data_IF_188316131849
#
_entry.id   IF_188316131849
#
_cell.length_a   1.000
_cell.length_b   1.000
_cell.length_c   1.000
_cell.angle_alpha   90.00
_cell.angle_beta   90.00
_cell.angle_gamma   90.00
#
_symmetry.space_group_name_H-M   'P 1'
#
loop_
_entity.id
_entity.type
_entity.pdbx_description
1 polymer ?
#
# COMPACT_ATOMS: atom_id res chain seq x y z
N UNK A 1 -12.76 -12.34 -19.15
CA UNK A 1 -11.38 -12.39 -18.40
C UNK A 1 -11.78 -14.16 -18.18
N UNK A 2 -10.21 -14.56 -18.43
CA UNK A 2 -10.05 -16.23 -18.05
C UNK A 2 -9.74 -16.47 -16.68
N UNK A 3 -10.63 -17.17 -15.79
CA UNK A 3 -9.47 -16.97 -14.32
C UNK A 3 -8.92 -18.03 -14.23
N UNK A 4 -7.32 -17.14 -14.68
CA UNK A 4 -6.34 -17.95 -14.29
C UNK A 4 -5.22 -18.42 -13.91
N UNK A 5 -5.42 -19.67 -13.15
CA UNK A 5 -4.51 -19.82 -11.37
C UNK A 5 -3.35 -19.22 -11.32
N UNK A 6 -2.69 -19.01 -10.44
CA UNK A 6 -1.85 -18.39 -10.07
C UNK A 6 -1.35 -19.54 -9.85
N UNK A 7 0.47 -19.78 -10.65
CA UNK A 7 1.59 -20.50 -10.81
C UNK A 7 1.65 -20.88 -9.45
N UNK A 8 1.73 -21.98 -8.41
CA UNK A 8 2.60 -22.47 -7.79
C UNK A 8 3.89 -21.34 -7.37
N UNK A 9 4.80 -21.43 -8.33
CA UNK A 9 5.86 -20.82 -8.22
C UNK A 9 5.85 -19.19 -7.55
N UNK A 10 4.71 -18.43 -7.99
CA UNK A 10 4.17 -16.90 -7.54
C UNK A 10 3.86 -17.64 -6.33
N UNK A 11 2.47 -18.12 -5.15
CA UNK A 11 2.76 -18.66 -4.31
C UNK A 11 3.78 -19.17 -3.46
N UNK A 12 4.98 -19.52 -4.14
CA UNK A 12 6.12 -20.00 -3.27
C UNK A 12 6.45 -19.36 -2.41
N UNK A 13 7.01 -18.16 -3.94
CA UNK A 13 8.16 -16.88 -3.81
C UNK A 13 7.83 -15.61 -2.75
N UNK A 14 5.90 -15.94 -2.77
CA UNK A 14 5.32 -14.62 -2.24
C UNK A 14 5.13 -15.46 -0.67
N UNK A 15 5.68 -16.50 -0.52
CA UNK A 15 4.99 -17.30 0.93
C UNK A 15 6.70 -17.32 1.74
N UNK A 16 7.77 -17.43 0.70
CA UNK A 16 9.09 -17.09 1.31
C UNK A 16 9.65 -15.53 1.44
N UNK A 17 9.11 -14.49 0.98
CA UNK A 17 8.97 -13.48 1.11
C UNK A 17 7.90 -13.05 2.31
N UNK A 18 7.14 -13.37 2.69
CA UNK A 18 6.32 -13.42 3.83
C UNK A 18 6.79 -13.46 5.34
N UNK A 19 7.56 -14.76 5.36
CA UNK A 19 7.73 -15.48 6.02
C UNK A 19 9.43 -15.00 6.37
N UNK A 20 10.08 -14.35 5.79
CA UNK A 20 10.81 -13.02 5.85
C UNK A 20 10.70 -12.05 6.17
N UNK A 21 10.08 -11.44 5.44
CA UNK A 21 8.99 -9.68 6.25
C UNK A 21 8.90 -10.16 7.58
N UNK A 22 7.54 -10.71 7.61
CA UNK A 22 7.00 -11.07 9.01
C UNK A 22 7.68 -10.57 10.10
N UNK A 23 8.96 -11.81 10.31
CA UNK A 23 9.71 -11.74 11.65
C UNK A 23 10.69 -10.55 11.61
N UNK A 24 11.26 -10.15 10.34
CA UNK A 24 12.47 -8.79 9.83
C UNK A 24 11.63 -7.74 10.40
N UNK A 25 10.54 -7.58 10.07
CA UNK A 25 9.47 -6.14 10.51
C UNK A 25 9.02 -6.20 11.93
N UNK A 26 9.05 -7.38 12.24
CA UNK A 26 8.72 -7.50 13.74
C UNK A 26 10.13 -7.08 14.67
N UNK A 27 11.38 -7.65 14.34
CA UNK A 27 12.42 -7.35 14.84
C UNK A 27 13.09 -6.52 14.60
N UNK A 28 12.51 -5.32 13.65
CA UNK A 28 13.63 -3.86 13.05
C UNK A 28 12.88 -3.31 13.51
N UNK A 29 11.64 -3.06 13.49
CA UNK A 29 10.53 -1.84 13.59
C UNK A 29 9.49 -2.17 14.86
N UNK A 30 9.02 -3.35 15.17
CA UNK A 30 8.17 -3.85 16.06
C UNK A 30 6.38 -4.00 15.82
N UNK A 31 6.23 -4.56 16.26
CA UNK A 31 4.52 -5.44 16.01
C UNK A 31 3.73 -4.50 15.13
N UNK A 32 3.62 -2.84 15.96
CA UNK A 32 2.48 -2.53 15.71
C UNK A 32 3.45 -1.39 14.39
N UNK A 33 4.37 -1.53 13.29
CA UNK A 33 5.07 -1.47 12.31
C UNK A 33 4.18 -1.56 11.08
N UNK A 34 3.35 -2.88 11.46
CA UNK A 34 2.31 -3.70 10.65
C UNK A 34 0.71 -2.97 10.45
N UNK A 35 0.66 -1.76 10.98
CA UNK A 35 -0.35 -0.87 11.08
C UNK A 35 -0.16 0.14 9.92
N UNK A 36 0.90 0.17 9.35
CA UNK A 36 1.38 0.61 8.04
C UNK A 36 0.09 0.30 7.12
N UNK A 37 -0.55 1.23 6.37
CA UNK A 37 -1.30 1.25 5.35
C UNK A 37 -0.76 -0.36 4.03
N UNK A 38 0.76 0.12 3.70
CA UNK A 38 1.71 -0.57 3.04
C UNK A 38 1.65 -1.98 3.22
N UNK A 39 2.08 -2.01 4.62
CA UNK A 39 2.35 -3.41 5.02
C UNK A 39 0.88 -4.15 5.06
N UNK A 40 -0.15 -3.82 5.55
CA UNK A 40 -1.73 -4.34 5.15
C UNK A 40 -1.73 -4.50 4.13
N UNK A 41 -1.74 -3.32 3.03
CA UNK A 41 -1.84 -3.83 1.60
C UNK A 41 -0.70 -5.19 1.05
N UNK A 42 0.46 -4.90 1.45
CA UNK A 42 1.05 -6.83 1.30
C UNK A 42 0.86 -7.62 1.63
N UNK A 43 -0.14 -7.78 3.22
CA UNK A 43 -0.58 -9.23 3.60
C UNK A 43 -1.72 -9.10 3.31
N UNK A 44 -2.69 -8.05 2.22
CA UNK A 44 -4.00 -8.67 1.44
C UNK A 44 -3.48 -9.14 0.64
N UNK A 45 -2.42 -8.34 0.13
CA UNK A 45 -2.24 -9.32 -1.56
C UNK A 45 -1.70 -10.68 -1.39
N UNK A 46 -0.95 -10.57 -0.33
CA UNK A 46 -0.47 -12.00 0.20
C UNK A 46 -1.69 -13.24 0.32
N UNK A 47 -2.83 -12.88 1.06
CA UNK A 47 -3.76 -13.55 1.11
C UNK A 47 -4.20 -13.91 -0.36
N UNK A 48 -4.47 -12.55 -0.95
CA UNK A 48 -5.50 -12.58 -2.38
C UNK A 48 -4.53 -13.25 -3.75
N UNK A 49 -3.47 -13.77 -3.09
CA UNK A 49 -2.25 -14.60 -4.27
C UNK A 49 -2.50 -16.00 -3.49
N UNK A 50 -2.59 -16.51 -2.67
CA UNK A 50 -2.88 -17.63 -1.99
C UNK A 50 -4.27 -18.26 -2.68
N UNK A 51 -4.89 -17.72 -2.31
CA UNK A 51 -6.63 -18.09 -2.55
C UNK A 51 -7.32 -18.10 -3.45
N UNK A 52 -6.74 -16.78 -4.36
CA UNK A 52 -6.97 -16.58 -5.60
C UNK A 52 -8.28 -15.62 -5.37
N UNK A 53 -8.34 -15.38 -4.26
CA UNK A 53 -9.35 -14.47 -3.90
C UNK A 53 -9.37 -13.23 -4.84
N UNK A 54 -10.03 -12.66 -5.86
CA UNK A 54 -10.88 -11.49 -6.88
C UNK A 54 -11.28 -10.31 -5.87
N UNK A 55 -11.36 -10.56 -4.65
CA UNK A 55 -11.93 -9.64 -3.60
C UNK A 55 -10.68 -8.46 -3.24
N UNK A 56 -10.05 -9.95 -2.50
CA UNK A 56 -8.76 -9.42 -1.48
C UNK A 56 -8.08 -8.80 -2.21
N UNK A 57 -7.49 -9.04 -3.41
CA UNK A 57 -6.82 -8.31 -4.84
C UNK A 57 -7.17 -7.26 -5.09
N UNK A 58 -8.63 -6.76 -5.32
CA UNK A 58 -9.39 -5.94 -5.24
C UNK A 58 -9.11 -4.81 -4.53
N UNK A 59 -9.71 -4.93 -2.92
CA UNK A 59 -9.45 -4.25 -1.88
C UNK A 59 -7.88 -3.97 -1.73
N UNK A 60 -6.81 -4.59 -2.06
CA UNK A 60 -5.39 -4.30 -1.98
C UNK A 60 -4.98 -3.35 -2.98
N UNK A 61 -5.82 -3.46 -4.06
CA UNK A 61 -5.71 -2.57 -5.56
C UNK A 61 -5.72 -1.41 -5.30
N UNK A 62 -7.34 -1.36 -4.66
CA UNK A 62 -8.19 -0.02 -4.35
C UNK A 62 -7.45 0.89 -3.51
N UNK A 63 -6.99 0.08 -2.19
CA UNK A 63 -6.37 0.44 -0.91
C UNK A 63 -4.95 1.08 -1.13
N UNK A 64 -4.54 0.41 -2.27
CA UNK A 64 -2.49 0.84 -2.58
C UNK A 64 -2.34 0.86 -3.62
N UNK A 65 -2.70 0.97 -4.62
CA UNK A 65 -2.06 1.36 -5.77
C UNK A 65 -1.52 3.15 -6.09
N UNK A 66 -2.42 3.84 -5.26
CA UNK A 66 -1.86 4.97 -5.37
C UNK A 66 -1.02 5.31 -4.57
N UNK A 67 -1.27 5.48 -3.32
CA UNK A 67 0.09 5.47 -2.41
C UNK A 67 1.26 4.87 -2.08
N UNK A 68 1.14 3.53 -3.01
CA UNK A 68 1.99 2.61 -3.63
C UNK A 68 3.14 2.81 -4.28
N UNK A 69 1.70 3.83 -5.64
CA UNK A 69 3.01 4.88 -7.14
C UNK A 69 3.66 5.83 -6.29
N UNK A 70 2.68 6.72 -5.57
CA UNK A 70 3.34 7.91 -5.23
C UNK A 70 4.75 7.50 -3.98
N UNK A 71 4.69 6.59 -3.18
CA UNK A 71 6.20 5.86 -2.41
C UNK A 71 6.99 6.06 -3.71
N UNK A 72 6.65 5.23 -4.64
CA UNK A 72 8.12 5.16 -5.50
C UNK A 72 8.01 6.08 -6.60
N UNK A 73 7.57 7.53 -6.82
CA UNK A 73 7.87 8.72 -7.30
C UNK A 73 8.73 9.17 -5.91
N UNK A 74 8.24 9.50 -5.03
CA UNK A 74 9.65 9.75 -3.77
C UNK A 74 10.69 9.14 -3.67
N UNK A 75 10.70 7.87 -3.38
CA UNK A 75 11.84 6.78 -3.87
C UNK A 75 12.63 7.13 -4.76
N UNK A 76 12.47 7.17 -5.90
CA UNK A 76 12.81 7.42 -7.32
C UNK A 76 14.02 8.86 -7.19
N UNK A 77 12.71 10.02 -6.83
CA UNK A 77 13.87 11.23 -6.42
C UNK A 77 14.71 11.10 -5.63
N UNK A 78 14.09 10.60 -4.27
CA UNK A 78 15.32 10.73 -3.04
C UNK A 78 16.56 10.25 -3.03
N UNK A 79 16.21 8.74 -4.15
CA UNK A 79 17.59 8.48 -4.94
C UNK A 79 18.22 8.65 -5.73
N UNK A 80 18.27 9.29 -6.74
CA UNK A 80 18.69 11.05 -7.55
C UNK A 80 19.14 11.40 -6.88
N UNK A 81 18.59 12.23 -5.61
CA UNK A 81 19.37 13.51 -4.75
C UNK A 81 20.11 12.78 -4.14
N UNK A 82 20.08 11.41 -3.88
CA UNK A 82 21.10 10.94 -2.88
C UNK A 82 22.41 10.39 -3.64
N UNK A 83 22.47 10.39 -4.83
CA UNK A 83 23.93 9.83 -6.24
C UNK A 83 24.00 11.82 -6.36
N UNK A 84 23.47 12.27 -6.57
CA UNK A 84 23.85 13.65 -6.73
C UNK A 84 24.14 14.28 -5.45
N UNK A 85 24.59 13.93 -4.38
CA UNK A 85 24.41 14.68 -2.77
C UNK A 85 23.58 15.77 -2.99
N UNK A 86 22.40 15.87 -3.16
CA UNK A 86 21.38 17.21 -3.03
C UNK A 86 20.66 17.14 -1.85
N UNK A 87 20.15 17.32 -0.95
CA UNK A 87 19.61 17.60 0.12
C UNK A 87 18.00 16.88 0.02
N UNK A 88 17.62 16.35 0.18
CA UNK A 88 16.10 15.94 -0.22
C UNK A 88 15.80 14.97 0.74
N UNK A 89 14.66 15.66 1.43
CA UNK A 89 13.80 15.28 2.61
C UNK A 89 12.44 14.87 2.20
N UNK A 90 12.44 13.55 1.45
CA UNK A 90 11.29 12.74 0.90
C UNK A 90 10.39 11.69 1.87
N UNK A 91 9.53 11.45 1.56
CA UNK A 91 8.55 10.23 2.77
C UNK A 91 9.43 9.00 2.40
N UNK A 92 10.62 8.81 1.37
CA UNK A 92 11.67 7.69 1.86
C UNK A 92 12.70 7.88 2.14
N UNK A 93 13.19 9.18 2.72
CA UNK A 93 14.59 9.28 2.95
C UNK A 93 14.96 8.44 4.27
N UNK A 94 14.12 7.48 4.91
CA UNK A 94 14.79 6.41 6.29
C UNK A 94 15.66 5.47 4.90
N UNK A 95 14.87 5.26 3.61
CA UNK A 95 15.72 4.17 2.60
C UNK A 95 17.25 5.13 2.47
N UNK A 96 18.08 5.57 2.96
CA UNK A 96 19.13 6.01 3.02
C UNK A 96 19.66 6.59 3.95
N UNK A 97 18.88 5.99 5.51
CA UNK A 97 19.87 6.56 6.34
C UNK A 97 20.82 4.91 6.85
N UNK A 98 21.65 5.44 7.32
CA UNK A 98 22.52 4.70 7.57
C UNK A 98 22.64 3.74 9.04
N UNK A 99 21.43 4.12 9.96
CA UNK A 99 21.29 3.72 11.17
C UNK A 99 20.33 2.83 11.04
N UNK A 100 19.60 2.89 9.85
CA UNK A 100 18.57 1.47 9.78
C UNK A 100 19.58 0.47 8.47
N UNK A 101 19.56 -1.00 9.32
CA UNK A 101 19.79 -2.00 8.89
C UNK A 101 19.79 -2.40 7.31
N UNK A 102 20.74 -2.17 6.36
CA UNK A 102 20.76 -2.04 4.84
C UNK A 102 19.49 -3.61 4.42
N UNK A 103 19.47 -4.92 5.24
CA UNK A 103 18.47 -5.56 4.98
C UNK A 103 17.10 -5.26 5.65
N UNK A 104 16.83 -4.61 6.36
CA UNK A 104 15.53 -4.29 6.66
C UNK A 104 14.77 -2.71 5.77
N UNK A 105 15.91 -2.08 5.10
CA UNK A 105 15.57 -1.06 4.33
C UNK A 105 14.96 -2.06 2.70
N UNK A 106 15.94 -3.38 2.44
CA UNK A 106 15.49 -3.90 1.49
C UNK A 106 14.41 -4.23 1.13
N UNK A 107 13.94 -5.49 2.94
CA UNK A 107 12.57 -5.79 2.92
C UNK A 107 11.16 -4.58 2.38
N UNK A 108 11.85 -2.91 2.56
CA UNK A 108 10.89 -2.06 1.98
C UNK A 108 10.86 -2.20 0.75
N UNK A 109 12.03 -2.87 0.39
CA UNK A 109 11.55 -2.31 -1.88
C UNK A 109 10.38 -2.89 -2.27
N UNK A 110 9.61 -3.73 -1.26
CA UNK A 110 8.27 -4.41 -1.82
C UNK A 110 7.39 -3.34 -2.40
N UNK A 111 7.89 -2.20 -2.16
CA UNK A 111 6.53 -0.97 -2.41
C UNK A 111 7.06 -0.78 -3.74
N UNK A 112 8.15 -1.21 -4.22
CA UNK A 112 8.65 -0.76 -5.87
C UNK A 112 7.77 -1.88 -6.81
N UNK A 113 7.71 -3.50 -6.53
CA UNK A 113 7.21 -4.19 -6.61
C UNK A 113 5.57 -4.66 -6.92
N UNK A 114 5.26 -4.26 -5.98
CA UNK A 114 4.00 -4.32 -5.11
C UNK A 114 2.63 -3.85 -6.09
N UNK A 115 2.92 -2.32 -6.79
CA UNK A 115 1.70 -1.61 -7.59
C UNK A 115 1.75 -2.67 -8.75
N UNK A 116 2.84 -2.72 -9.52
CA UNK A 116 3.01 -3.73 -10.96
C UNK A 116 2.26 -4.75 -10.35
N UNK A 117 2.89 -5.83 -8.61
CA UNK A 117 2.02 -7.08 -9.00
C UNK A 117 0.44 -6.64 -8.77
N UNK A 118 -0.17 -5.58 -7.72
CA UNK A 118 -1.48 -5.53 -7.90
C UNK A 118 -2.44 -5.84 -9.48
N UNK A 119 -1.78 -4.92 -10.50
CA UNK A 119 -2.52 -4.63 -11.52
C UNK A 119 -2.62 -6.02 -12.28
N UNK A 120 -1.03 -7.01 -12.28
CA UNK A 120 -1.21 -8.68 -12.52
C UNK A 120 -2.43 -9.13 -11.94
N UNK A 121 -2.58 -9.08 -10.94
CA UNK A 121 -3.67 -9.32 -9.77
C UNK A 121 -4.59 -9.01 -10.60
N UNK A 122 -5.28 -7.86 -11.07
CA UNK A 122 -6.41 -7.58 -11.05
C UNK A 122 -6.32 -7.70 -12.87
N UNK A 123 -5.72 -8.05 -13.63
CA UNK A 123 -5.44 -8.90 -14.67
C UNK A 123 -5.97 -10.68 -14.71
N UNK A 124 -5.84 -11.03 -13.56
CA UNK A 124 -5.30 -12.35 -14.17
C UNK A 124 -6.58 -12.87 -13.21
N UNK A 125 -7.10 -11.90 -11.46
CA UNK A 125 -8.15 -12.44 -11.09
C UNK A 125 -9.76 -12.01 -11.44
N UNK A 126 -9.93 -10.94 -11.95
CA UNK A 126 -10.68 -9.28 -12.38
C UNK A 126 -10.51 -8.72 -11.20
N UNK A 127 -11.30 -7.89 -11.74
CA UNK A 127 -11.24 -6.63 -10.33
C UNK A 127 -12.92 -6.83 -10.31
N UNK A 128 -13.02 -6.58 -8.46
CA UNK A 128 -14.47 -6.66 -7.65
C UNK A 128 -15.23 -5.33 -7.54
N UNK A 129 -16.35 -5.01 -8.06
CA UNK A 129 -16.58 -3.68 -8.08
C UNK A 129 -17.14 -3.24 -6.72
N UNK A 130 -17.00 -4.19 -6.08
CA UNK A 130 -17.94 -3.64 -4.08
C UNK A 130 -16.53 -3.94 -3.50
N UNK A 131 -14.93 -3.85 -3.55
CA UNK A 131 -14.36 -3.96 -2.53
C UNK A 131 -13.75 -2.65 -2.10
N UNK A 132 -13.72 -1.39 -3.49
CA UNK A 132 -13.17 -0.29 -2.38
C UNK A 132 -14.09 0.05 -1.31
N UNK A 133 -15.54 0.20 -1.46
CA UNK A 133 -16.55 0.26 0.20
C UNK A 133 -15.67 -0.87 1.27
N UNK A 134 -15.38 -2.03 0.94
CA UNK A 134 -15.06 -2.34 1.91
C UNK A 134 -13.50 -2.05 2.73
N UNK A 135 -12.94 -2.06 1.09
CA UNK A 135 -11.77 -1.07 1.55
C UNK A 135 -11.64 0.27 2.64
N UNK A 136 -13.10 0.97 2.30
CA UNK A 136 -12.93 2.29 2.59
C UNK A 136 -12.78 1.62 4.65
N UNK A 137 -14.60 1.16 4.57
CA UNK A 137 -14.58 0.54 6.12
C UNK A 137 -13.45 0.32 6.63
N UNK A 138 -12.58 -0.59 5.97
CA UNK A 138 -11.48 -1.01 6.92
C UNK A 138 -10.19 -0.36 7.07
N UNK A 139 -9.78 0.48 6.21
CA UNK A 139 -9.20 1.63 6.56
C UNK A 139 -9.73 2.82 7.37
N UNK A 140 -11.01 2.73 8.07
CA UNK A 140 -11.90 3.11 8.64
C UNK A 140 -11.68 3.12 10.29
N UNK A 141 -11.75 1.42 10.35
CA UNK A 141 -11.48 0.78 11.25
C UNK A 141 -9.48 0.83 11.65
N UNK A 142 -9.02 0.57 10.73
CA UNK A 142 -7.26 0.89 11.02
C UNK A 142 -7.14 2.16 11.38
N UNK A 143 -7.43 3.07 10.90
CA UNK A 143 -7.21 4.24 11.28
C UNK A 143 -7.14 4.90 12.71
N UNK A 144 -8.20 4.58 13.59
CA UNK A 144 -8.42 4.89 14.92
C UNK A 144 -7.79 3.75 16.06
N UNK A 145 -7.58 2.48 15.74
CA UNK A 145 -6.34 1.83 15.89
C UNK A 145 -5.14 2.31 16.12
N UNK A 146 -4.76 2.54 14.67
CA UNK A 146 -3.40 3.32 15.04
C UNK A 146 -3.29 4.71 15.95
N UNK A 147 -4.36 5.01 15.90
CA UNK A 147 -4.28 6.49 16.63
C UNK A 147 -4.65 6.44 18.13
N UNK A 148 -4.98 5.06 18.76
CA UNK A 148 -5.19 4.85 19.73
C UNK A 148 -4.07 4.00 20.31
N UNK A 149 -3.24 3.15 19.46
CA UNK A 149 -2.49 2.34 20.15
C UNK A 149 -0.99 2.26 19.49
N UNK A 150 -0.41 3.50 18.92
CA UNK A 150 0.87 3.67 18.66
C UNK A 150 1.12 5.02 19.04
N UNK A 151 2.96 5.12 18.65
CA UNK A 151 3.23 6.31 19.42
C UNK A 151 3.09 7.48 18.41
N UNK A 152 2.95 8.62 18.59
CA UNK A 152 2.83 10.04 18.07
C UNK A 152 4.22 9.96 17.11
N UNK A 153 5.00 9.99 17.98
CA UNK A 153 6.55 10.21 17.31
C UNK A 153 6.89 9.40 16.14
N UNK A 154 5.94 8.20 15.70
CA UNK A 154 6.04 7.60 14.65
C UNK A 154 5.30 7.53 13.40
N UNK A 155 3.96 8.37 13.99
CA UNK A 155 3.23 8.95 12.31
C UNK A 155 2.41 7.93 12.12
N UNK A 156 2.38 6.45 12.31
CA UNK A 156 2.35 5.76 11.38
C UNK A 156 0.74 6.44 10.39
N UNK A 157 0.89 6.20 9.39
CA UNK A 157 -0.36 6.75 8.37
C UNK A 157 -0.72 7.91 8.57
N UNK A 158 0.43 8.91 8.58
CA UNK A 158 0.21 9.97 9.05
C UNK A 158 -1.15 10.90 10.35
N UNK A 159 -1.41 9.55 11.29
CA UNK A 159 -2.71 10.20 11.94
C UNK A 159 -2.37 10.95 13.30
N UNK A 160 -1.33 11.33 13.14
CA UNK A 160 -0.46 12.17 14.19
C UNK A 160 0.07 13.35 13.57
N UNK A 161 -0.03 13.96 12.24
CA UNK A 161 0.38 14.77 11.62
C UNK A 161 0.02 16.19 12.29
N UNK A 162 -0.82 16.40 12.61
CA UNK A 162 -1.49 17.73 12.95
C UNK A 162 -0.62 18.11 14.63
N UNK A 163 0.10 16.79 15.28
CA UNK A 163 1.06 17.07 16.32
C UNK A 163 2.34 17.71 15.83
N UNK A 164 3.02 17.39 14.55
CA UNK A 164 3.90 17.34 14.02
C UNK A 164 4.38 18.71 13.27
N UNK A 165 3.11 18.63 12.26
CA UNK A 165 2.59 19.99 11.26
C UNK A 165 2.56 21.50 12.34
N UNK A 166 3.06 21.74 13.45
CA UNK A 166 2.15 23.22 13.92
C UNK A 166 1.35 24.07 13.34
N UNK A 167 1.88 24.21 11.90
CA UNK A 167 1.17 25.09 10.76
C UNK A 167 -0.56 24.81 10.58
N UNK A 168 -1.10 23.61 10.55
CA UNK A 168 -2.23 22.91 10.36
C UNK A 168 -2.97 23.24 11.51
N UNK A 169 -2.63 23.42 12.87
CA UNK A 169 -3.44 24.36 13.83
C UNK A 169 -4.69 23.40 13.94
N UNK A 170 -4.78 22.34 14.22
CA UNK A 170 -6.11 21.86 13.80
C UNK A 170 -6.06 21.07 15.20
N UNK A 171 -7.82 20.59 16.12
CA UNK A 171 -7.61 19.72 16.92
C UNK A 171 -7.64 18.21 16.30
N UNK A 172 -7.45 17.28 16.64
CA UNK A 172 -7.15 16.31 16.81
C UNK A 172 -8.48 14.98 15.94
N UNK A 173 -9.90 15.45 16.67
CA UNK A 173 -10.98 14.92 15.83
C UNK A 173 -11.15 15.60 14.34
N UNK A 174 -10.94 17.07 14.35
CA UNK A 174 -11.29 17.39 13.18
C UNK A 174 -10.05 16.70 12.19
N UNK A 175 -8.92 16.57 12.46
CA UNK A 175 -7.62 15.94 12.07
C UNK A 175 -7.65 14.50 11.28
N UNK A 176 -8.90 13.57 12.65
CA UNK A 176 -9.07 12.09 11.92
C UNK A 176 -10.33 12.42 10.96
N UNK A 177 -11.25 13.13 11.09
CA UNK A 177 -12.17 13.45 10.02
C UNK A 177 -11.61 13.56 8.42
N UNK A 178 -10.53 14.21 8.45
CA UNK A 178 -10.12 15.06 7.46
C UNK A 178 -9.63 13.14 7.11
N UNK A 179 -9.00 12.75 7.35
CA UNK A 179 -8.15 11.41 7.10
C UNK A 179 -9.36 10.11 6.70
N UNK A 180 -10.35 10.44 7.28
CA UNK A 180 -11.31 9.55 6.85
C UNK A 180 -12.01 9.69 5.87
N UNK A 181 -12.21 10.96 5.39
CA UNK A 181 -12.45 11.79 4.19
C UNK A 181 -11.27 11.95 2.58
N UNK A 182 -9.90 12.15 3.12
CA UNK A 182 -8.54 11.90 1.92
C UNK A 182 -8.90 10.28 1.76
N UNK A 183 -8.71 9.45 2.75
CA UNK A 183 -8.71 8.25 2.46
C UNK A 183 -9.98 7.61 2.07
N UNK A 184 -10.91 7.60 2.20
CA UNK A 184 -12.56 7.73 0.80
C UNK A 184 -11.48 8.00 -0.80
N UNK A 185 -11.20 9.32 -0.73
CA UNK A 185 -11.17 10.07 -1.85
C UNK A 185 -10.06 9.06 -2.61
N UNK A 186 -9.10 9.18 -2.03
CA UNK A 186 -8.56 8.03 -2.36
C UNK A 186 -8.46 6.79 -3.13
N UNK A 187 -9.19 6.08 -2.29
CA UNK A 187 -9.78 4.59 -2.52
C UNK A 187 -10.97 5.16 -3.69
N UNK A 188 -11.48 5.86 -3.60
CA UNK A 188 -12.53 6.02 -4.45
C UNK A 188 -11.74 6.54 -6.18
N UNK A 189 -11.28 7.38 -6.21
CA UNK A 189 -10.36 7.42 -7.40
C UNK A 189 -10.03 6.23 -7.94
N UNK A 190 -9.10 5.32 -6.75
CA UNK A 190 -8.15 4.06 -7.56
C UNK A 190 -9.06 3.08 -8.11
N UNK A 191 -10.37 2.93 -7.27
CA UNK A 191 -12.23 2.23 -7.78
C UNK A 191 -12.27 2.84 -9.09
N UNK A 192 -12.38 4.03 -9.52
CA UNK A 192 -12.85 4.36 -10.87
C UNK A 192 -11.72 4.29 -11.59
N UNK A 193 -10.15 4.36 -11.72
CA UNK A 193 -9.22 4.10 -12.11
C UNK A 193 -9.43 2.25 -12.97
N UNK A 194 -9.18 1.68 -11.82
CA UNK A 194 -9.88 -0.14 -11.91
C UNK A 194 -11.27 -0.55 -12.47
N UNK A 195 -11.83 0.28 -12.29
CA UNK A 195 -13.35 0.31 -13.26
C UNK A 195 -13.36 0.15 -14.79
N UNK A 196 -12.56 2.10 -15.04
CA UNK A 196 -12.37 2.02 -16.29
C UNK A 196 -11.25 1.08 -17.11
N UNK A 197 -9.88 0.70 -16.67
CA UNK A 197 -9.31 -0.12 -16.80
C UNK A 197 -9.60 -1.31 -17.69
N UNK A 198 -10.35 -2.47 -16.87
CA UNK A 198 -11.23 -3.78 -17.05
C UNK A 198 -12.17 -3.02 -18.13
N UNK A 199 -13.31 -2.17 -18.18
CA UNK A 199 -14.07 -1.89 -19.25
C UNK A 199 -13.01 -1.56 -20.47
N UNK A 200 -12.09 -1.45 -20.70
CA UNK A 200 -11.55 -1.40 -21.95
C UNK A 200 -11.00 -2.16 -22.26
N UNK A 201 -10.27 -3.29 -21.42
CA UNK A 201 -10.17 -4.40 -21.87
C UNK A 201 -10.64 -5.25 -22.53
N UNK A 202 -12.31 -5.41 -21.89
CA UNK A 202 -13.16 -6.16 -22.46
C UNK A 202 -14.26 -5.72 -23.66
N UNK A 203 -13.74 -4.62 -24.04
CA UNK A 203 -14.36 -3.90 -25.08
C UNK A 203 -13.30 -4.33 -26.24
N UNK A 204 -11.67 -3.83 -26.30
CA UNK A 204 -10.77 -4.36 -26.85
C UNK A 204 -10.67 -5.85 -27.47
N UNK A 205 -11.39 -6.85 -26.44
CA UNK A 205 -11.60 -8.29 -26.55
C UNK A 205 -12.63 -8.75 -27.62
N UNK A 206 -13.72 -7.97 -27.74
CA UNK A 206 -15.07 -8.09 -28.82
C UNK A 206 -14.44 -7.69 -29.95
N UNK A 207 -14.19 -6.30 -29.98
CA UNK A 207 -13.33 -5.74 -31.60
C UNK A 207 -12.10 -6.77 -32.41
N UNK A 208 -11.77 -7.62 -31.68
CA UNK A 208 -10.53 -8.86 -32.19
C UNK A 208 -11.50 -10.02 -32.35
N UNK A 209 -12.94 -10.17 -32.54
CA UNK A 209 -13.39 -11.25 -33.00
C UNK A 209 -14.75 -11.16 -33.73
#
# INVERSE_FOLDING_TARGET
MTHRKISCYTKCFFTVFMALFIPGYWIGYGPLNFLWFSDIILILTFFATLFESRFLASMAAVGGFISLSLWNIDFFFTLLAYLFDIKFAGLTAYMFNHELPVWLRTLSLFHVALPFFLLWLIYRLGYHKRAWVFQIVFFWIVIPITWFVTDPSKNINGVFSYKIYKWLNMEATFFLIIEFVVVAIVIAVSHLFFKTLIKKSSNKFIRKK
#
